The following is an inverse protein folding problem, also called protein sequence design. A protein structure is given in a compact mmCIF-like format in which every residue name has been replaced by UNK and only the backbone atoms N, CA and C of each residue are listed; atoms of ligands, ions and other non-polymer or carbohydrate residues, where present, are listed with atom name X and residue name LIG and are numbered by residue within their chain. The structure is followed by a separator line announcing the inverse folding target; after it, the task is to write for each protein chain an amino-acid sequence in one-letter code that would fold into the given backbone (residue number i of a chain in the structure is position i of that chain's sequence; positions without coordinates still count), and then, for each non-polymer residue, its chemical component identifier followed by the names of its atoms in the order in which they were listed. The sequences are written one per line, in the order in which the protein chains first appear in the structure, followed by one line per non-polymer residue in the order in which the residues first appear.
data_IF_192129984709
#
_entry.id   IF_192129984709
#
_cell.length_a   1.000
_cell.length_b   1.000
_cell.length_c   1.000
_cell.angle_alpha   90.00
_cell.angle_beta   90.00
_cell.angle_gamma   90.00
#
_symmetry.space_group_name_H-M   'P 1'
#
loop_
_entity.id
_entity.type
_entity.pdbx_description
1 polymer ?
#
# COMPACT_ATOMS: atom_id res chain seq x y z
N UNK A 1 14.02 7.10 -9.28
CA UNK A 1 15.35 8.50 -8.61
C UNK A 1 15.81 7.90 -7.29
N UNK A 2 17.31 7.97 -7.24
CA UNK A 2 18.20 7.91 -5.87
C UNK A 2 17.70 8.31 -4.19
N UNK A 3 16.83 9.59 -4.48
CA UNK A 3 16.11 10.37 -3.60
C UNK A 3 15.18 9.78 -2.69
N UNK A 4 14.44 8.66 -3.94
CA UNK A 4 13.41 8.00 -3.43
C UNK A 4 13.76 6.23 -2.75
N UNK A 5 13.43 6.73 -1.50
CA UNK A 5 13.92 5.31 -0.44
C UNK A 5 12.85 4.44 -0.81
N UNK A 6 13.10 3.26 -1.77
CA UNK A 6 11.74 2.46 -1.61
C UNK A 6 11.43 1.67 -0.94
N UNK A 7 11.94 1.48 0.44
CA UNK A 7 11.86 1.02 1.53
C UNK A 7 10.21 -0.40 1.71
N UNK A 8 9.17 0.65 1.28
CA UNK A 8 7.73 0.32 1.09
C UNK A 8 7.40 -0.60 0.19
N UNK A 9 8.05 -0.65 -0.71
CA UNK A 9 7.60 -1.16 -1.91
C UNK A 9 6.78 -0.39 -2.66
N UNK A 10 6.44 0.91 -2.87
CA UNK A 10 6.19 1.77 -3.30
C UNK A 10 7.07 1.81 -4.63
N UNK A 11 6.26 1.56 -6.07
CA UNK A 11 6.96 1.58 -6.91
C UNK A 11 6.49 1.83 -8.72
N UNK A 12 4.95 2.02 -8.38
CA UNK A 12 4.08 2.46 -9.67
C UNK A 12 4.56 3.01 -10.65
N UNK A 13 4.07 3.00 -11.59
CA UNK A 13 4.99 4.10 -12.81
C UNK A 13 3.91 4.91 -12.77
N UNK A 14 2.90 5.67 -11.61
CA UNK A 14 2.21 6.85 -11.35
C UNK A 14 3.08 7.34 -10.62
N UNK A 15 3.81 6.88 -9.34
CA UNK A 15 4.57 6.98 -8.21
C UNK A 15 4.96 8.22 -8.07
N UNK A 16 6.59 8.39 -9.31
CA UNK A 16 7.07 9.51 -9.23
C UNK A 16 6.11 10.88 -9.80
N UNK A 17 5.82 10.66 -11.12
CA UNK A 17 4.65 11.51 -11.44
C UNK A 17 3.65 12.39 -10.24
N UNK A 18 3.60 11.91 -9.70
CA UNK A 18 2.42 12.06 -8.66
C UNK A 18 3.19 13.01 -7.69
N UNK A 19 4.00 12.36 -7.44
CA UNK A 19 4.83 13.41 -5.84
C UNK A 19 5.64 14.39 -6.70
N UNK A 20 6.08 14.42 -7.51
CA UNK A 20 6.49 15.68 -8.20
C UNK A 20 5.59 17.06 -8.48
N UNK A 21 4.14 16.31 -8.96
CA UNK A 21 2.68 17.16 -9.23
C UNK A 21 2.41 17.58 -7.52
N UNK A 22 2.37 17.09 -6.80
CA UNK A 22 2.45 17.33 -5.36
C UNK A 22 3.03 18.01 -4.70
N UNK A 23 4.51 18.01 -5.23
CA UNK A 23 5.90 19.08 -4.14
C UNK A 23 5.54 20.34 -5.60
N UNK A 24 5.27 20.24 -6.96
CA UNK A 24 5.42 21.34 -7.87
C UNK A 24 3.87 22.27 -7.66
N UNK A 25 2.90 21.61 -6.98
CA UNK A 25 1.79 22.23 -6.84
C UNK A 25 1.75 23.28 -5.90
N UNK A 26 2.06 22.44 -4.21
CA UNK A 26 2.11 23.15 -2.98
C UNK A 26 3.38 24.21 -3.32
N UNK A 27 4.79 24.44 -3.78
CA UNK A 27 5.50 25.36 -4.25
C UNK A 27 4.75 26.38 -4.65
N UNK A 28 4.02 26.37 -6.17
CA UNK A 28 3.30 26.94 -6.78
C UNK A 28 2.47 28.12 -5.85
N UNK A 29 1.76 27.42 -5.01
CA UNK A 29 0.40 28.10 -3.93
C UNK A 29 1.24 28.55 -3.02
N UNK A 30 2.34 28.46 -2.39
CA UNK A 30 3.35 29.23 -1.25
C UNK A 30 3.90 30.36 -2.00
N UNK A 31 4.39 30.12 -3.48
CA UNK A 31 5.25 31.65 -4.44
C UNK A 31 3.92 32.33 -4.99
N UNK A 32 2.46 31.38 -5.18
CA UNK A 32 1.54 32.64 -5.64
C UNK A 32 1.07 33.83 -4.83
N UNK A 33 1.01 32.81 -3.02
CA UNK A 33 0.98 33.76 -1.70
C UNK A 33 1.59 34.95 -1.89
N UNK A 34 3.01 34.70 -1.77
CA UNK A 34 4.04 35.52 -2.19
C UNK A 34 3.81 36.72 -3.07
N UNK A 35 3.78 36.15 -4.76
CA UNK A 35 3.44 36.90 -5.92
C UNK A 35 2.32 38.10 -5.31
N UNK A 36 1.14 37.59 -4.46
CA UNK A 36 0.17 38.45 -4.07
C UNK A 36 0.21 39.21 -2.95
N UNK A 37 1.69 39.09 -2.43
CA UNK A 37 1.80 40.11 -1.28
C UNK A 37 2.78 41.39 -1.81
N UNK A 38 3.25 40.56 -2.77
CA UNK A 38 4.34 41.87 -3.60
C UNK A 38 3.26 42.85 -4.68
N UNK A 39 2.13 42.17 -5.05
CA UNK A 39 1.37 43.09 -6.03
C UNK A 39 0.72 44.59 -5.03
N UNK A 40 0.38 43.99 -3.76
CA UNK A 40 -0.23 44.44 -2.33
C UNK A 40 0.72 45.53 -1.53
N UNK A 41 1.67 45.38 -1.58
CA UNK A 41 2.73 46.21 -0.77
C UNK A 41 4.40 45.73 -1.07
N UNK A 42 5.05 46.52 -2.16
CA UNK A 42 6.54 45.99 -2.36
C UNK A 42 7.35 45.76 -1.81
N UNK A 43 6.86 46.85 -1.06
CA UNK A 43 7.94 47.72 0.13
C UNK A 43 8.43 46.29 1.26
N UNK A 44 7.33 46.07 1.82
CA UNK A 44 6.77 45.03 3.04
C UNK A 44 7.59 43.76 2.38
N UNK A 45 7.18 43.05 0.97
CA UNK A 45 6.91 41.79 0.37
C UNK A 45 7.85 41.34 0.37
N UNK A 46 9.66 42.44 0.20
CA UNK A 46 10.88 41.74 -0.35
C UNK A 46 11.44 40.79 0.49
N UNK A 47 10.93 41.40 1.89
CA UNK A 47 11.17 41.06 3.70
C UNK A 47 11.05 39.75 4.01
N UNK A 48 10.09 39.02 3.48
CA UNK A 48 9.43 38.09 3.36
C UNK A 48 9.71 36.82 3.57
N UNK A 49 10.15 35.29 4.14
CA UNK A 49 10.52 34.55 3.61
C UNK A 49 9.58 33.79 2.97
N UNK A 50 10.65 32.68 1.68
CA UNK A 50 9.79 31.55 1.63
C UNK A 50 10.03 30.10 2.02
N UNK A 51 11.50 30.16 2.78
CA UNK A 51 12.09 28.88 3.38
C UNK A 51 11.32 28.10 4.40
N UNK A 52 10.48 29.08 5.40
CA UNK A 52 9.72 28.73 6.75
C UNK A 52 8.37 28.18 6.10
N UNK A 53 8.06 28.14 5.06
CA UNK A 53 6.81 27.57 4.26
C UNK A 53 7.16 26.48 3.36
N UNK A 54 8.35 26.54 2.94
CA UNK A 54 9.03 25.67 2.01
C UNK A 54 9.03 23.99 2.74
N UNK A 55 9.92 24.33 4.25
CA UNK A 55 10.30 23.53 4.80
C UNK A 55 8.94 22.96 6.06
N UNK A 56 7.68 24.16 6.35
CA UNK A 56 6.89 23.08 6.63
C UNK A 56 5.80 22.16 5.78
N UNK A 57 6.14 22.56 3.97
CA UNK A 57 5.61 21.73 3.03
C UNK A 57 6.11 20.64 3.07
N UNK A 58 7.81 20.30 3.27
CA UNK A 58 8.47 19.40 3.12
C UNK A 58 8.32 18.52 4.16
N UNK A 59 7.75 18.82 5.74
CA UNK A 59 7.69 17.98 6.47
C UNK A 59 6.54 17.67 6.62
N UNK A 60 5.25 18.25 6.21
CA UNK A 60 3.89 17.95 6.29
C UNK A 60 3.75 16.60 5.28
N UNK A 61 4.33 16.83 3.71
CA UNK A 61 4.28 15.41 3.14
C UNK A 61 5.29 14.40 2.92
N UNK A 62 6.55 14.47 3.90
CA UNK A 62 7.12 13.57 4.26
C UNK A 62 6.41 12.72 5.77
N UNK A 63 5.73 13.17 6.31
CA UNK A 63 4.84 12.59 7.39
C UNK A 63 3.80 12.03 6.66
N UNK A 64 2.89 12.57 5.62
CA UNK A 64 2.11 12.27 4.99
C UNK A 64 2.37 10.57 4.48
N UNK A 65 3.37 10.72 3.93
CA UNK A 65 4.18 9.67 3.24
C UNK A 65 4.46 8.08 4.24
N UNK A 66 4.75 9.04 5.14
CA UNK A 66 5.26 8.09 6.35
C UNK A 66 4.14 7.84 7.03
N UNK A 67 2.88 7.73 7.12
CA UNK A 67 1.57 7.26 7.65
C UNK A 67 1.17 6.21 6.38
N UNK A 68 0.34 7.09 4.93
CA UNK A 68 -0.53 6.63 4.32
C UNK A 68 0.23 5.84 2.58
N UNK A 69 1.71 6.19 2.65
CA UNK A 69 2.73 6.14 1.48
C UNK A 69 2.19 7.36 0.73
N UNK A 70 2.37 7.08 -1.04
CA UNK A 70 1.63 7.96 -1.94
C UNK A 70 0.57 7.99 -2.19
N UNK A 71 -0.38 6.82 -1.40
CA UNK A 71 -1.75 6.76 -2.22
C UNK A 71 -2.55 8.14 -1.09
N UNK A 72 -2.95 8.51 0.04
CA UNK A 72 -3.40 9.78 0.62
C UNK A 72 -2.99 11.20 -0.30
N UNK A 73 -3.81 11.95 -0.81
CA UNK A 73 -3.43 13.24 -1.35
C UNK A 73 -2.48 14.13 -0.65
N UNK A 74 -1.81 15.07 -0.34
CA UNK A 74 -1.42 16.02 0.17
C UNK A 74 -2.96 16.90 0.31
N UNK A 75 -2.96 17.62 1.85
CA UNK A 75 -3.40 18.48 2.73
C UNK A 75 -3.26 19.69 1.47
N UNK A 76 -2.98 19.86 0.95
CA UNK A 76 -2.59 21.22 -0.12
C UNK A 76 -3.09 21.03 -1.60
N UNK A 77 -3.22 19.94 -1.90
CA UNK A 77 -3.77 19.23 -3.50
C UNK A 77 -5.09 19.93 -3.99
N UNK A 78 -4.76 20.59 -5.17
CA UNK A 78 -5.60 21.35 -5.67
C UNK A 78 -7.36 20.90 -6.35
N UNK A 79 -6.93 19.56 -6.67
CA UNK A 79 -7.85 18.72 -6.85
C UNK A 79 -7.78 17.05 -6.62
N UNK A 80 -8.01 16.72 -5.36
CA UNK A 80 -7.81 15.52 -4.76
C UNK A 80 -8.16 14.55 -5.51
N UNK A 81 -9.50 14.50 -6.29
CA UNK A 81 -10.21 13.37 -7.16
C UNK A 81 -9.34 13.15 -8.40
N UNK A 82 -8.40 14.00 -8.92
CA UNK A 82 -7.44 13.38 -9.83
C UNK A 82 -6.46 13.14 -9.60
N UNK A 83 -6.09 12.10 -8.36
CA UNK A 83 -4.74 11.49 -8.11
C UNK A 83 -5.03 10.27 -8.73
N UNK A 84 -4.20 9.10 -8.90
CA UNK A 84 -3.90 8.13 -9.31
C UNK A 84 -4.48 6.91 -8.31
N UNK A 85 -5.46 6.14 -8.46
CA UNK A 85 -5.54 5.42 -8.07
C UNK A 85 -4.35 4.50 -6.79
N UNK A 86 -4.21 3.71 -5.72
CA UNK A 86 -3.88 3.30 -4.71
C UNK A 86 -2.84 1.95 -5.66
N UNK A 87 -3.28 1.33 -6.15
CA UNK A 87 -2.72 0.02 -7.17
C UNK A 87 -1.58 0.98 -8.23
N UNK A 88 -1.87 1.70 -9.02
CA UNK A 88 -0.98 2.68 -9.86
C UNK A 88 0.29 3.10 -9.13
N UNK A 89 0.26 3.26 -8.08
CA UNK A 89 0.71 4.47 -7.37
C UNK A 89 1.74 3.41 -6.12
N UNK A 90 1.13 1.99 -6.19
CA UNK A 90 2.26 0.72 -5.37
C UNK A 90 2.66 0.12 -6.69
N UNK A 91 2.29 0.08 -7.62
CA UNK A 91 2.44 -0.83 -9.04
C UNK A 91 2.18 -1.82 -9.00
N UNK A 92 1.06 -2.54 -8.07
CA UNK A 92 -0.05 -3.52 -8.29
C UNK A 92 -1.19 -3.25 -9.54
N UNK A 93 -1.40 -4.74 -9.91
CA UNK A 93 -2.10 -4.46 -11.26
C UNK A 93 -3.88 -4.51 -10.22
N UNK A 94 -4.46 -3.34 -10.78
CA UNK A 94 -5.60 -3.15 -9.61
C UNK A 94 -6.81 -4.55 -10.59
N UNK A 95 -6.68 -4.73 -11.73
CA UNK A 95 -7.20 -5.83 -12.49
C UNK A 95 -7.17 -7.19 -11.79
N UNK A 96 -5.73 -7.11 -11.65
CA UNK A 96 -5.16 -8.75 -11.17
C UNK A 96 -5.56 -8.72 -9.70
N UNK A 97 -5.03 -7.89 -8.81
CA UNK A 97 -5.91 -7.95 -7.38
C UNK A 97 -7.24 -7.95 -7.34
N UNK A 98 -7.83 -7.47 -7.82
CA UNK A 98 -9.06 -7.74 -7.80
C UNK A 98 -9.80 -8.89 -7.98
N UNK A 99 -9.37 -9.43 -9.07
CA UNK A 99 -9.40 -10.67 -9.12
C UNK A 99 -9.09 -11.76 -8.25
N UNK A 100 -7.91 -11.58 -8.01
CA UNK A 100 -7.16 -12.26 -7.12
C UNK A 100 -7.83 -12.37 -5.68
N UNK A 101 -7.98 -11.39 -5.36
CA UNK A 101 -8.80 -11.17 -3.78
C UNK A 101 -10.37 -11.29 -3.82
N UNK A 102 -10.82 -11.73 -4.98
CA UNK A 102 -11.95 -12.05 -5.20
C UNK A 102 -12.66 -13.42 -4.35
N UNK A 103 -14.05 -13.67 -4.83
CA UNK A 103 -14.10 -14.83 -4.17
C UNK A 103 -14.12 -15.97 -4.60
N UNK A 104 -14.09 -16.10 -6.31
CA UNK A 104 -13.54 -16.95 -7.06
C UNK A 104 -11.99 -17.11 -7.53
N UNK A 105 -11.00 -16.13 -6.45
CA UNK A 105 -9.66 -16.09 -6.38
C UNK A 105 -9.13 -16.89 -5.85
N UNK A 106 -8.08 -17.39 -6.44
CA UNK A 106 -6.59 -18.12 -5.59
C UNK A 106 -6.25 -19.80 -5.72
N UNK A 107 -6.99 -20.47 -5.82
CA UNK A 107 -6.61 -21.74 -6.08
C UNK A 107 -5.69 -22.76 -6.98
N UNK A 108 -6.70 -22.15 -8.15
CA UNK A 108 -6.20 -23.10 -9.26
C UNK A 108 -4.89 -22.66 -10.00
N UNK A 109 -4.56 -21.48 -9.61
CA UNK A 109 -3.21 -20.97 -9.85
C UNK A 109 -2.29 -21.01 -8.90
N UNK A 110 -2.50 -21.48 -7.81
CA UNK A 110 -1.28 -21.32 -7.00
C UNK A 110 -0.57 -22.26 -7.72
N UNK A 111 1.44 -21.37 -7.05
CA UNK A 111 2.35 -21.95 -7.40
C UNK A 111 3.11 -22.42 -6.02
N UNK A 112 3.86 -23.69 -5.96
CA UNK A 112 4.23 -24.09 -4.64
C UNK A 112 5.50 -23.61 -4.35
N UNK A 113 5.75 -22.99 -3.16
CA UNK A 113 6.67 -21.94 -2.66
C UNK A 113 7.75 -23.30 -2.23
N UNK A 114 6.89 -24.81 -1.99
CA UNK A 114 8.50 -25.61 -1.13
C UNK A 114 8.48 -26.67 -2.58
N UNK A 115 9.66 -26.99 -2.25
CA UNK A 115 10.41 -28.26 -3.15
C UNK A 115 9.28 -29.03 -3.60
N UNK A 116 9.26 -30.38 -4.34
CA UNK A 116 8.39 -31.63 -4.82
C UNK A 116 8.45 -32.63 -3.51
N UNK A 117 9.98 -32.52 -2.96
CA UNK A 117 9.82 -33.44 -1.96
C UNK A 117 9.13 -33.25 -0.83
N UNK A 118 9.45 -31.74 -0.34
CA UNK A 118 8.20 -31.72 0.83
C UNK A 118 6.81 -31.82 0.21
N UNK A 119 6.53 -31.42 -0.46
CA UNK A 119 4.95 -31.74 -1.19
C UNK A 119 4.39 -33.02 -0.54
N UNK A 120 4.98 -33.84 -0.68
CA UNK A 120 4.60 -35.05 -0.77
C UNK A 120 4.19 -35.73 1.03
N UNK A 121 4.99 -34.30 1.95
CA UNK A 121 4.31 -34.57 3.17
C UNK A 121 2.96 -33.65 3.90
N UNK A 122 2.47 -32.71 2.65
CA UNK A 122 1.45 -31.86 2.88
C UNK A 122 0.23 -32.98 2.42
N UNK A 123 -0.84 -32.40 3.05
CA UNK A 123 -2.27 -33.08 3.48
C UNK A 123 -2.64 -33.37 2.28
N UNK A 124 -3.61 -34.03 1.35
CA UNK A 124 -4.31 -34.47 0.69
C UNK A 124 -5.70 -33.95 0.49
N UNK A 125 -6.15 -33.65 1.59
CA UNK A 125 -7.49 -33.40 2.07
C UNK A 125 -7.76 -31.65 1.34
N UNK A 126 -8.68 -31.88 0.35
CA UNK A 126 -8.79 -30.44 0.13
C UNK A 126 -9.42 -29.19 1.20
N UNK A 127 -10.22 -29.97 1.90
CA UNK A 127 -10.62 -29.06 2.95
C UNK A 127 -9.58 -28.64 4.14
N UNK A 128 -8.64 -28.82 4.19
CA UNK A 128 -7.84 -28.66 5.23
C UNK A 128 -6.58 -27.63 4.25
N UNK A 129 -6.66 -26.96 2.89
CA UNK A 129 -6.01 -26.14 2.26
C UNK A 129 -6.86 -24.41 3.44
N UNK A 130 -5.88 -23.68 4.00
CA UNK A 130 -6.65 -22.78 4.01
C UNK A 130 -6.15 -20.95 3.34
N UNK A 131 -6.70 -20.58 2.88
CA UNK A 131 -6.15 -19.52 2.57
C UNK A 131 -6.20 -18.17 2.87
N UNK A 132 -5.33 -17.84 2.83
CA UNK A 132 -4.68 -16.10 3.17
C UNK A 132 -4.34 -15.36 2.29
N UNK A 133 -5.54 -14.23 2.30
CA UNK A 133 -5.23 -13.19 1.39
C UNK A 133 -5.11 -11.75 1.94
N UNK A 134 -3.82 -11.48 1.23
CA UNK A 134 -2.84 -10.55 2.06
C UNK A 134 -2.49 -9.37 0.43
N UNK A 135 -2.14 -7.55 1.48
CA UNK A 135 -2.84 -6.94 0.72
C UNK A 135 -1.88 -5.40 1.14
N UNK A 136 -1.53 -4.77 0.45
CA UNK A 136 -0.68 -3.40 1.50
C UNK A 136 -2.04 -3.08 2.09
N UNK A 137 -1.54 -2.27 3.38
CA UNK A 137 -2.72 -1.29 4.29
C UNK A 137 -2.70 0.50 2.95
N UNK A 138 -1.82 0.44 2.32
CA UNK A 138 -2.08 1.88 1.84
C UNK A 138 -3.09 1.41 0.46
N UNK A 139 -3.65 0.55 0.06
CA UNK A 139 -4.54 0.02 -0.88
C UNK A 139 -5.92 0.55 0.00
N UNK A 140 -6.03 -0.31 1.01
CA UNK A 140 -7.41 -0.37 2.33
C UNK A 140 -7.73 1.50 2.29
N UNK A 141 -6.67 2.08 2.27
CA UNK A 141 -7.30 3.94 2.75
C UNK A 141 -7.04 4.40 1.53
N UNK A 142 -6.55 3.78 0.55
CA UNK A 142 -6.35 4.67 -0.61
C UNK A 142 -7.91 4.49 -1.45
N UNK A 143 -8.75 4.03 -0.85
CA UNK A 143 -10.52 4.22 -1.36
C UNK A 143 -10.95 5.24 -0.73
N UNK A 144 -11.24 6.15 -1.34
CA UNK A 144 -12.00 6.81 -0.37
C UNK A 144 -13.50 6.05 -1.10
N UNK A 145 -14.34 6.45 -0.16
CA UNK A 145 -15.63 5.15 -0.28
C UNK A 145 -16.81 5.24 -1.32
N UNK A 146 -16.73 6.46 -1.81
CA UNK A 146 -17.06 6.90 -3.05
C UNK A 146 -16.72 6.96 -4.50
N UNK A 147 -15.48 6.50 -4.55
CA UNK A 147 -15.10 5.96 -5.89
C UNK A 147 -14.91 4.61 -6.43
N UNK A 148 -15.93 3.91 -6.71
CA UNK A 148 -15.44 2.66 -7.28
C UNK A 148 -14.25 2.30 -8.82
N UNK A 149 -13.71 3.55 -8.13
CA UNK A 149 -12.67 3.42 -9.55
C UNK A 149 -11.21 1.81 -8.88
N UNK A 150 -11.76 1.35 -8.23
CA UNK A 150 -10.67 0.26 -8.07
C UNK A 150 -11.51 -0.65 -7.03
N UNK A 151 -11.48 -1.84 -8.14
CA UNK A 151 -12.48 -2.93 -7.97
C UNK A 151 -11.92 -3.70 -6.93
N UNK A 152 -11.11 -3.82 -5.70
CA UNK A 152 -10.22 -4.51 -4.35
C UNK A 152 -11.48 -4.14 -3.44
N UNK A 153 -12.85 -3.60 -3.30
CA UNK A 153 -13.92 -3.35 -2.53
C UNK A 153 -14.35 -4.49 -2.03
N UNK A 154 -14.56 -5.68 -2.89
CA UNK A 154 -15.20 -6.55 -3.00
C UNK A 154 -14.55 -7.83 -2.35
N UNK A 155 -13.45 -8.11 -1.97
CA UNK A 155 -12.54 -8.64 -0.89
C UNK A 155 -12.40 -8.25 0.68
N UNK A 156 -13.80 -9.50 1.07
CA UNK A 156 -14.25 -9.05 1.96
C UNK A 156 -13.17 -8.93 3.80
N UNK A 157 -13.76 -9.32 5.00
CA UNK A 157 -13.11 -9.24 5.85
C UNK A 157 -11.82 -10.21 6.23
N UNK A 158 -11.42 -11.02 5.59
CA UNK A 158 -10.50 -12.11 5.40
C UNK A 158 -9.28 -11.57 4.88
N UNK A 159 -8.78 -10.23 4.49
CA UNK A 159 -7.34 -10.01 4.30
C UNK A 159 -6.83 -9.22 5.10
N UNK A 160 -5.80 -10.04 5.41
CA UNK A 160 -4.41 -9.94 5.79
C UNK A 160 -3.71 -8.68 5.76
N UNK A 161 -3.64 -6.99 6.11
CA UNK A 161 -3.27 -6.02 5.72
C UNK A 161 -1.74 -5.76 6.17
N UNK A 162 -1.12 -5.92 5.05
CA UNK A 162 0.66 -5.85 5.08
C UNK A 162 1.10 -3.97 5.49
N UNK A 163 1.67 -3.74 6.91
CA UNK A 163 2.28 -2.22 6.97
C UNK A 163 2.92 -1.64 5.57
N UNK A 164 3.53 -2.38 4.59
CA UNK A 164 3.71 -1.56 2.91
C UNK A 164 3.72 -2.72 2.13
N UNK A 165 4.10 -2.68 1.16
CA UNK A 165 4.58 -3.51 0.31
C UNK A 165 3.78 -2.98 -1.54
N UNK A 166 4.34 -3.51 -2.54
CA UNK A 166 4.08 -3.58 -3.91
C UNK A 166 3.21 -4.93 -3.97
N UNK A 167 2.95 -6.50 -3.19
CA UNK A 167 2.47 -7.47 -3.26
C UNK A 167 1.03 -7.57 -3.04
N UNK A 168 0.38 -7.49 -3.51
CA UNK A 168 -1.11 -7.98 -3.18
C UNK A 168 -1.16 -9.70 -3.88
N UNK A 169 -1.58 -10.79 -2.70
CA UNK A 169 -1.57 -11.95 -3.37
C UNK A 169 -2.82 -12.84 -2.53
N UNK A 170 -2.73 -14.01 -2.59
CA UNK A 170 -3.28 -15.29 -1.83
C UNK A 170 -2.27 -16.50 -1.74
N UNK A 171 -2.42 -16.80 -0.23
CA UNK A 171 -1.42 -17.82 0.10
C UNK A 171 -2.24 -18.98 0.29
N UNK A 172 -2.11 -19.93 -0.20
CA UNK A 172 -2.04 -21.35 0.27
C UNK A 172 -1.69 -22.12 1.55
N UNK A 173 -2.00 -22.08 2.77
CA UNK A 173 -1.53 -23.27 3.48
C UNK A 173 -2.10 -24.52 3.81
N UNK A 174 -1.36 -25.40 3.41
CA UNK A 174 -1.58 -26.69 3.47
C UNK A 174 -0.98 -27.61 4.68
N UNK A 175 -1.85 -28.05 5.64
CA UNK A 175 -0.95 -28.69 6.72
C UNK A 175 -0.30 -30.15 6.27
N UNK A 176 0.79 -30.04 7.10
CA UNK A 176 1.46 -31.74 7.04
C UNK A 176 0.68 -32.42 7.04
N UNK A 177 0.84 -34.12 6.79
CA UNK A 177 -0.26 -35.02 6.70
C UNK A 177 0.59 -35.75 8.46
N UNK A 178 -0.39 -36.24 9.07
CA UNK A 178 -0.06 -36.87 10.20
C UNK A 178 1.05 -38.04 10.20
N UNK A 179 1.47 -37.75 10.89
CA UNK A 179 2.80 -38.69 11.40
C UNK A 179 3.86 -38.35 10.45
N UNK A 180 3.76 -36.77 9.71
CA UNK A 180 5.19 -36.71 8.95
C UNK A 180 5.69 -35.44 10.43
N UNK A 181 5.36 -35.23 11.56
CA UNK A 181 5.71 -34.09 12.87
C UNK A 181 4.84 -35.08 13.93
N UNK A 182 5.80 -35.45 14.74
CA UNK A 182 5.35 -35.57 16.20
C UNK A 182 5.37 -34.33 17.21
N UNK A 183 3.80 -34.14 17.54
CA UNK A 183 3.79 -33.31 17.86
C UNK A 183 4.05 -33.48 19.86
N UNK A 184 5.03 -32.55 20.04
CA UNK A 184 5.81 -32.93 21.21
C UNK A 184 5.33 -32.08 23.13
N UNK A 185 4.30 -31.22 22.11
CA UNK A 185 3.43 -30.29 23.16
C UNK A 185 2.24 -31.02 23.82
N UNK A 186 2.28 -32.31 24.31
CA UNK A 186 1.11 -32.75 24.92
C UNK A 186 1.63 -34.37 25.95
N UNK A 187 3.05 -34.18 25.89
CA UNK A 187 3.50 -35.52 27.14
C UNK A 187 3.54 -34.17 28.46
N UNK A 188 3.74 -32.98 28.81
CA UNK A 188 4.32 -32.47 30.07
C UNK A 188 3.11 -32.28 31.10
N UNK A 189 1.80 -33.14 30.42
CA UNK A 189 0.42 -32.76 31.66
C UNK A 189 -0.07 -34.17 31.80
N UNK A 190 0.84 -34.85 32.47
CA UNK A 190 0.24 -35.70 33.86
C UNK A 190 1.52 -36.38 34.95
N UNK A 191 0.93 -35.64 36.13
CA UNK A 191 1.93 -36.39 37.13
C UNK A 191 0.73 -37.33 37.79
N UNK A 192 1.40 -38.29 38.05
CA UNK A 192 1.13 -39.94 38.95
C UNK A 192 1.56 -39.39 40.06
#
# INVERSE_FOLDING_TARGET
PPWLERERGDGGPALVPTLLGDLAGGATRILATRWAAVERDPAEAGRGSVRRPMTELLEEERAGLRRDGATSPPAFAADPGERPGAAELLGVSSDRAGQLLGPEGGADEAVPLCRAEHRRMLSREPTAVRQVRFAPEAMRRGAEPDLQRDGWHAAGEDIVWTPGGRHAGVLCLVPLRAEIVRTVRAEEGEPR
#
